data_IF_152706455721
#
_entry.id   IF_152706455721
#
_cell.length_a   1.000
_cell.length_b   1.000
_cell.length_c   1.000
_cell.angle_alpha   90.00
_cell.angle_beta   90.00
_cell.angle_gamma   90.00
#
_symmetry.space_group_name_H-M   'P 1'
#
loop_
_entity.id
_entity.type
_entity.pdbx_description
1 polymer ?
#
# COMPACT_ATOMS: atom_id res chain seq x y z
N UNK A 1 11.12 -9.37 11.67
CA UNK A 1 10.29 -8.47 12.62
C UNK A 1 10.01 -7.61 11.88
N UNK A 2 8.89 -6.86 11.54
CA UNK A 2 8.76 -5.90 10.24
C UNK A 2 8.55 -5.06 10.56
N UNK A 3 8.83 -3.99 9.66
CA UNK A 3 9.10 -2.32 10.02
C UNK A 3 7.65 -1.52 10.55
N UNK A 4 6.46 -2.24 9.62
CA UNK A 4 5.21 -1.62 9.74
C UNK A 4 4.02 -2.45 9.67
N UNK A 5 2.84 -2.30 10.63
CA UNK A 5 2.27 -3.01 10.84
C UNK A 5 0.90 -2.21 10.70
N UNK A 6 0.47 -1.82 9.35
CA UNK A 6 -0.67 -0.85 9.33
C UNK A 6 -1.71 -1.07 9.92
N UNK A 7 -3.06 -0.51 10.39
CA UNK A 7 -4.41 -0.70 10.69
C UNK A 7 -5.36 -0.86 9.72
N UNK A 8 -5.06 -0.22 8.27
CA UNK A 8 -5.31 -0.35 7.34
C UNK A 8 -4.59 -0.14 6.01
N UNK A 9 -4.94 -1.33 4.96
CA UNK A 9 -3.99 -1.03 4.07
C UNK A 9 -4.41 -2.07 2.56
N UNK A 10 -3.44 -0.81 1.38
CA UNK A 10 -4.22 -1.62 0.07
C UNK A 10 -2.87 -1.89 -0.54
N UNK A 11 -3.00 -2.53 -1.74
CA UNK A 11 -1.90 -1.79 -3.05
C UNK A 11 -2.19 -1.75 -3.80
N UNK A 12 -1.19 -0.97 -4.40
CA UNK A 12 -1.41 0.78 -5.46
C UNK A 12 -0.66 -0.14 -6.69
N UNK A 13 -1.17 -0.26 -7.71
CA UNK A 13 -0.24 -0.61 -8.70
C UNK A 13 -0.31 0.50 -9.80
N UNK A 14 0.54 0.75 -10.30
CA UNK A 14 1.21 1.93 -11.26
C UNK A 14 1.65 1.09 -12.52
N UNK A 15 1.25 1.54 -13.80
CA UNK A 15 1.43 0.73 -15.28
C UNK A 15 2.09 2.24 -15.94
N UNK A 16 3.50 2.32 -16.32
CA UNK A 16 3.89 3.37 -17.40
C UNK A 16 4.23 2.06 -18.61
N UNK A 17 4.75 3.30 -19.17
CA UNK A 17 5.76 2.57 -20.32
C UNK A 17 6.75 1.51 -20.25
N UNK A 18 7.31 2.32 -18.55
CA UNK A 18 8.55 1.16 -18.05
C UNK A 18 7.94 -0.41 -17.44
N UNK A 19 6.73 0.00 -17.55
CA UNK A 19 6.71 -1.63 -16.47
C UNK A 19 5.67 -1.19 -15.38
N UNK A 20 5.64 -1.87 -14.87
CA UNK A 20 4.06 -2.16 -13.28
C UNK A 20 5.00 -2.56 -12.16
N UNK A 21 4.53 -1.35 -11.28
CA UNK A 21 5.62 -1.35 -9.94
C UNK A 21 4.13 -1.08 -9.03
N UNK A 22 4.12 -2.00 -7.59
CA UNK A 22 2.76 -1.87 -6.80
C UNK A 22 3.73 -1.51 -5.59
N UNK A 23 2.79 -0.88 -5.21
CA UNK A 23 3.06 -0.48 -3.30
C UNK A 23 2.30 -0.78 -2.78
N UNK A 24 2.28 -0.50 -1.36
CA UNK A 24 1.59 -0.86 -0.41
C UNK A 24 1.32 0.69 0.35
N UNK A 25 0.24 0.89 0.41
CA UNK A 25 -0.47 2.21 0.50
C UNK A 25 -1.31 2.14 2.09
N UNK A 26 -0.54 2.81 2.81
CA UNK A 26 -0.70 2.22 4.50
C UNK A 26 -1.30 3.12 5.44
N UNK A 27 -1.95 2.79 6.26
CA UNK A 27 -2.55 3.85 6.79
C UNK A 27 -2.80 3.34 8.61
N UNK A 28 -2.93 4.45 9.60
CA UNK A 28 -3.07 4.04 11.11
C UNK A 28 -3.73 5.02 11.31
N UNK A 29 -4.97 4.62 12.75
CA UNK A 29 -5.57 5.66 13.07
C UNK A 29 -5.13 6.01 14.57
N UNK A 30 -5.67 6.88 14.95
CA UNK A 30 -4.77 7.46 16.29
C UNK A 30 -3.69 7.19 16.60
N UNK A 31 -2.68 7.79 16.12
CA UNK A 31 -1.69 7.55 16.27
C UNK A 31 -1.01 8.65 17.43
N UNK A 32 0.31 8.76 17.32
CA UNK A 32 0.93 10.09 18.04
C UNK A 32 -0.11 11.37 17.93
N UNK A 33 -0.76 11.47 19.39
CA UNK A 33 -1.61 12.62 19.72
C UNK A 33 -2.80 12.20 19.00
N UNK A 34 -3.29 11.07 18.57
CA UNK A 34 -4.81 11.18 18.12
C UNK A 34 -4.44 11.01 16.66
N UNK A 35 -3.84 11.38 16.11
CA UNK A 35 -3.53 12.06 14.60
C UNK A 35 -3.39 11.10 13.69
N UNK A 36 -3.83 10.78 12.62
CA UNK A 36 -4.11 9.67 11.56
C UNK A 36 -3.12 9.78 10.53
N UNK A 37 -2.19 8.47 10.65
CA UNK A 37 -1.32 8.05 9.70
C UNK A 37 -1.55 7.59 8.59
N UNK A 38 -0.57 8.01 6.90
CA UNK A 38 -0.80 7.22 6.25
C UNK A 38 0.66 7.23 5.31
N UNK A 39 0.93 6.33 4.62
CA UNK A 39 2.34 5.58 3.82
C UNK A 39 2.77 5.44 2.85
N UNK A 40 2.82 5.58 1.99
CA UNK A 40 3.59 4.59 0.62
C UNK A 40 4.92 3.80 0.36
N UNK A 41 4.32 2.95 0.36
CA UNK A 41 6.14 2.20 0.45
C UNK A 41 6.75 2.37 -0.92
N UNK A 42 7.89 2.20 -0.66
CA UNK A 42 8.91 1.40 -2.57
C UNK A 42 8.00 0.58 -2.83
N UNK A 43 8.79 0.40 -4.33
CA UNK A 43 8.01 -1.00 -4.83
C UNK A 43 8.31 -2.59 -4.21
N UNK A 44 7.30 -2.81 -4.52
CA UNK A 44 7.49 -4.48 -4.04
C UNK A 44 8.27 -5.40 -4.71
N UNK A 45 8.91 -5.75 -4.13
CA UNK A 45 10.55 -6.61 -4.36
C UNK A 45 9.86 -8.26 -4.78
N UNK A 46 9.19 -8.65 -3.54
CA UNK A 46 8.79 -9.71 -2.91
C UNK A 46 7.75 -10.15 -1.91
N UNK A 47 6.97 -10.85 -1.64
CA UNK A 47 5.31 -10.95 -0.63
C UNK A 47 6.04 -12.54 0.14
N UNK A 48 5.44 -12.17 1.41
CA UNK A 48 5.83 -13.42 2.64
C UNK A 48 4.34 -13.92 2.66
N UNK A 49 3.98 -15.18 1.90
CA UNK A 49 2.79 -15.17 2.80
C UNK A 49 2.33 -16.16 3.84
N UNK A 50 2.34 -15.59 4.67
CA UNK A 50 1.95 -15.92 6.23
C UNK A 50 1.17 -16.43 6.95
N UNK A 51 0.78 -16.98 7.62
CA UNK A 51 -0.41 -16.95 8.59
C UNK A 51 -1.39 -15.61 9.08
N UNK A 52 -2.69 -15.39 8.43
CA UNK A 52 -3.11 -14.54 8.86
C UNK A 52 -2.84 -13.18 7.71
N UNK A 53 -1.58 -13.10 7.29
CA UNK A 53 -1.09 -11.49 6.83
C UNK A 53 -0.18 -11.88 5.68
N UNK A 54 0.18 -10.69 4.92
CA UNK A 54 1.16 -10.66 3.70
C UNK A 54 2.24 -9.89 4.53
N UNK A 55 3.77 -10.23 4.25
CA UNK A 55 4.42 -9.04 4.48
C UNK A 55 5.25 -8.85 3.31
N UNK A 56 5.03 -7.80 2.66
CA UNK A 56 5.71 -7.03 1.60
C UNK A 56 6.76 -6.65 1.92
N UNK A 57 7.77 -6.80 0.97
CA UNK A 57 9.35 -6.73 0.58
C UNK A 57 9.88 -5.47 -0.18
N UNK A 58 10.11 -4.31 0.21
CA UNK A 58 10.55 -3.38 -0.82
C UNK A 58 11.75 -3.04 -1.31
N UNK A 59 11.93 -2.13 -2.31
CA UNK A 59 12.96 -1.81 -2.98
C UNK A 59 13.46 -1.30 -1.55
N UNK A 60 13.62 -0.65 -1.00
CA UNK A 60 14.06 0.06 0.02
C UNK A 60 14.85 -0.56 1.25
N UNK A 61 14.11 -2.01 1.38
CA UNK A 61 14.38 -2.53 2.50
C UNK A 61 13.53 -2.65 3.31
N UNK A 62 12.34 -2.11 3.27
CA UNK A 62 11.63 -1.65 4.74
C UNK A 62 10.59 -2.82 4.22
N UNK A 63 9.78 -3.58 5.48
CA UNK A 63 8.70 -4.44 5.39
C UNK A 63 7.65 -4.25 5.89
N UNK A 64 6.66 -4.29 5.42
CA UNK A 64 4.96 -4.16 5.78
C UNK A 64 4.30 -5.57 6.13
N UNK A 65 3.84 -5.45 7.04
CA UNK A 65 3.03 -6.81 7.73
C UNK A 65 1.62 -6.06 7.52
N UNK A 66 1.32 -7.03 6.70
CA UNK A 66 -0.39 -6.12 6.25
C UNK A 66 -1.20 -7.11 6.66
N UNK A 67 -2.24 -7.54 7.72
CA UNK A 67 -3.05 -8.49 8.31
C UNK A 67 -4.47 -8.53 7.51
N UNK A 68 -4.84 -9.65 6.98
CA UNK A 68 -5.29 -10.09 5.69
C UNK A 68 -7.45 -9.46 6.10
N UNK A 69 -7.52 -8.95 7.57
CA UNK A 69 -8.49 -8.47 7.75
C UNK A 69 -8.62 -7.23 7.56
N UNK A 70 -7.75 -6.66 7.69
CA UNK A 70 -7.67 -4.88 7.39
C UNK A 70 -7.66 -4.37 5.89
N UNK A 71 -7.20 -5.07 5.14
CA UNK A 71 -7.21 -4.80 4.06
C UNK A 71 -8.51 -3.46 3.17
N UNK A 72 -8.48 -2.64 2.67
CA UNK A 72 -8.60 -0.95 2.80
C UNK A 72 -8.14 -0.03 2.48
N UNK A 73 -9.36 1.01 2.39
CA UNK A 73 -9.01 2.09 2.44
C UNK A 73 -9.19 3.29 3.48
N UNK A 74 -8.50 4.07 4.28
CA UNK A 74 -8.80 5.14 5.09
C UNK A 74 -9.48 6.22 4.41
N UNK A 75 -10.37 7.05 4.97
CA UNK A 75 -10.80 8.40 4.27
C UNK A 75 -9.23 8.95 3.85
N UNK A 76 -8.22 9.20 4.38
CA UNK A 76 -7.17 10.06 4.33
C UNK A 76 -6.50 9.48 2.93
N UNK A 77 -6.48 7.57 3.04
CA UNK A 77 -5.66 7.51 1.82
C UNK A 77 -6.25 7.45 0.37
N UNK A 78 -7.80 7.43 1.16
CA UNK A 78 -8.49 7.62 0.02
C UNK A 78 -8.58 9.13 -1.14
N UNK A 79 -8.51 10.01 0.07
CA UNK A 79 -8.25 11.02 -0.85
C UNK A 79 -6.62 11.43 -0.82
N UNK A 80 -5.58 10.71 -0.87
CA UNK A 80 -4.56 10.73 -1.57
C UNK A 80 -4.30 10.17 -2.85
N UNK A 81 -4.94 8.69 -2.96
CA UNK A 81 -5.14 8.35 -4.36
C UNK A 81 -5.57 9.05 -4.88
N UNK A 82 -7.00 9.62 -4.74
CA UNK A 82 -7.37 10.59 -5.82
C UNK A 82 -6.66 11.78 -6.31
N UNK A 83 -6.53 12.39 -5.29
CA UNK A 83 -5.45 13.38 -5.75
C UNK A 83 -4.56 13.00 -6.82
N UNK A 84 -3.53 11.84 -6.68
CA UNK A 84 -2.78 10.94 -7.41
C UNK A 84 -3.59 10.82 -8.85
N UNK A 85 -4.57 10.44 -8.95
CA UNK A 85 -4.73 9.98 -10.31
C UNK A 85 -5.39 11.54 -10.74
N UNK A 86 -5.66 12.89 -10.58
CA UNK A 86 -5.62 13.99 -11.30
C UNK A 86 -4.16 14.55 -11.76
N UNK A 87 -3.25 14.02 -11.29
CA UNK A 87 -1.81 14.49 -11.78
C UNK A 87 -0.99 13.36 -12.23
N UNK A 88 -1.41 12.47 -12.97
CA UNK A 88 -0.92 11.09 -13.03
C UNK A 88 0.07 11.64 -14.85
N UNK A 89 1.08 11.12 -15.04
CA UNK A 89 1.56 12.00 -16.60
C UNK A 89 0.58 10.69 -17.64
N UNK A 90 0.42 11.72 -18.73
CA UNK A 90 0.09 10.96 -20.07
C UNK A 90 0.56 9.73 -20.28
N UNK A 91 -0.63 8.33 -20.36
CA UNK A 91 0.65 7.24 -20.48
C UNK A 91 0.60 5.96 -19.31
N UNK A 92 0.18 6.89 -18.25
CA UNK A 92 0.22 6.36 -16.77
C UNK A 92 -0.57 6.32 -16.77
N UNK A 93 -1.29 4.79 -15.58
CA UNK A 93 -2.58 4.26 -14.93
C UNK A 93 -2.06 4.15 -13.33
N UNK A 94 -3.03 4.53 -12.51
CA UNK A 94 -3.01 4.17 -11.33
C UNK A 94 -4.14 3.53 -10.60
N UNK A 95 -4.11 2.28 -10.28
CA UNK A 95 -5.24 1.52 -9.25
C UNK A 95 -5.26 1.15 -8.28
N UNK A 96 -6.36 0.41 -7.76
CA UNK A 96 -6.04 0.05 -6.48
C UNK A 96 -6.13 -1.59 -6.67
N UNK A 97 -5.74 -2.26 -6.26
CA UNK A 97 -5.59 -3.92 -6.08
C UNK A 97 -6.28 -4.31 -5.60
N UNK A 98 -7.84 -4.49 -5.64
CA UNK A 98 -8.80 -4.51 -4.60
C UNK A 98 -8.94 -6.27 -4.45
N UNK A 99 -8.78 -6.66 -3.35
CA UNK A 99 -9.10 -8.04 -2.64
C UNK A 99 -7.56 -8.80 -3.00
N UNK A 100 -6.56 -7.78 -2.82
CA UNK A 100 -5.21 -8.75 -3.17
C UNK A 100 -5.54 -10.29 -2.59
N UNK A 101 -4.81 -11.03 -3.38
CA UNK A 101 -4.54 -12.23 -3.14
C UNK A 101 -3.03 -12.74 -3.56
N UNK A 102 -2.55 -13.44 -2.96
CA UNK A 102 -1.38 -13.67 -3.54
C UNK A 102 -1.23 -15.47 -4.69
N UNK A 103 -2.56 -15.36 -4.66
CA UNK A 103 -2.55 -16.86 -5.78
C UNK A 103 -1.96 -16.33 -7.11
#
# INVERSE_FOLDING_TARGET
MSDYVPDKWVIVETVTSEGTTRKVLASWYGGYQGADEWRLSSGITYTEDVEGAYIFHNESGSTYECILGRQGMSIYTYDRYHSWLKVLPEGATLRIVEEYNED
#
